data_IF_050459231179
#
_entry.id   IF_050459231179
#
_cell.length_a   1.000
_cell.length_b   1.000
_cell.length_c   1.000
_cell.angle_alpha   90.00
_cell.angle_beta   90.00
_cell.angle_gamma   90.00
#
_symmetry.space_group_name_H-M   'P 1'
#
loop_
_entity.id
_entity.type
_entity.pdbx_description
1 polymer ?
#
# COMPACT_ATOMS: atom_id res chain seq x y z
N UNK A 1 -4.64 9.65 36.73
CA UNK A 1 -5.10 10.58 35.91
C UNK A 1 -5.46 9.19 34.95
N UNK A 2 -6.54 9.75 34.57
CA UNK A 2 -7.46 9.19 33.80
C UNK A 2 -7.06 8.57 32.20
N UNK A 3 -6.51 7.85 31.64
CA UNK A 3 -6.14 7.98 30.14
C UNK A 3 -7.07 6.73 29.51
N UNK A 4 -7.36 7.10 28.27
CA UNK A 4 -8.46 6.31 27.50
C UNK A 4 -7.57 5.71 26.10
N UNK A 5 -7.44 4.89 25.79
CA UNK A 5 -6.92 4.25 24.74
C UNK A 5 -7.76 4.69 23.21
N UNK A 6 -7.06 5.15 22.56
CA UNK A 6 -7.57 6.22 21.18
C UNK A 6 -7.20 4.78 20.31
N UNK A 7 -6.17 4.50 20.26
CA UNK A 7 -5.85 3.81 19.31
C UNK A 7 -4.61 2.40 19.28
N UNK A 8 -5.28 1.49 18.63
CA UNK A 8 -4.27 0.60 18.94
C UNK A 8 -3.15 0.31 17.31
N UNK A 9 -2.05 0.76 18.04
CA UNK A 9 -0.78 0.99 16.57
C UNK A 9 0.11 -0.32 16.82
N UNK A 10 0.48 -1.00 15.29
CA UNK A 10 1.95 -1.74 15.35
C UNK A 10 2.79 -1.16 15.55
N UNK A 11 3.84 -1.89 15.74
CA UNK A 11 5.30 -1.09 16.29
C UNK A 11 5.55 0.06 15.30
N UNK A 12 5.56 -0.53 13.74
CA UNK A 12 5.65 0.63 12.67
C UNK A 12 5.04 1.83 12.88
N UNK A 13 3.76 2.04 12.70
CA UNK A 13 3.06 2.88 12.77
C UNK A 13 2.77 4.33 13.92
N UNK A 14 3.60 3.10 15.34
CA UNK A 14 3.58 3.68 16.99
C UNK A 14 3.87 5.36 16.39
N UNK A 15 5.08 5.26 15.94
CA UNK A 15 6.13 6.85 16.44
C UNK A 15 4.83 8.27 15.21
N UNK A 16 4.60 6.94 14.21
CA UNK A 16 3.83 8.11 13.03
C UNK A 16 2.51 8.66 13.62
N UNK A 17 1.66 7.88 14.38
CA UNK A 17 0.84 8.43 15.44
C UNK A 17 1.03 8.66 16.30
N UNK A 18 2.26 9.22 16.70
CA UNK A 18 2.10 10.04 18.63
C UNK A 18 2.77 10.61 18.21
N UNK A 19 3.58 11.25 16.68
CA UNK A 19 4.05 12.15 15.90
C UNK A 19 2.78 12.75 15.40
N UNK A 20 1.68 12.77 14.64
CA UNK A 20 0.26 13.32 14.64
C UNK A 20 -0.31 13.72 15.58
N UNK A 21 -0.28 12.76 16.69
CA UNK A 21 -1.09 13.51 18.11
C UNK A 21 -0.17 14.41 18.63
N UNK A 22 1.08 14.46 18.36
CA UNK A 22 1.76 15.96 19.33
C UNK A 22 2.17 16.84 18.55
N UNK A 23 1.94 16.69 17.16
CA UNK A 23 1.75 18.03 16.35
C UNK A 23 0.17 18.48 16.20
N UNK A 24 -0.79 18.08 16.69
CA UNK A 24 -2.41 18.26 17.17
C UNK A 24 -2.28 18.71 18.59
N UNK A 25 -1.21 18.36 19.53
CA UNK A 25 -1.34 19.66 20.74
C UNK A 25 -1.67 18.41 21.69
N UNK A 26 -2.20 17.06 21.09
CA UNK A 26 -2.27 16.58 22.14
C UNK A 26 -1.28 15.30 23.15
N UNK A 27 -1.35 15.10 24.07
CA UNK A 27 -0.49 13.93 25.10
C UNK A 27 -0.74 13.07 25.13
N UNK A 28 0.01 12.11 24.00
CA UNK A 28 -0.45 10.85 24.20
C UNK A 28 0.85 10.03 24.75
N UNK A 29 0.09 9.13 25.62
CA UNK A 29 0.96 7.88 26.52
C UNK A 29 0.98 6.89 25.58
N UNK A 30 2.17 6.11 25.43
CA UNK A 30 2.22 4.55 24.99
C UNK A 30 1.46 3.98 26.53
N UNK A 31 0.62 2.74 26.28
CA UNK A 31 0.43 1.57 26.88
C UNK A 31 1.03 0.44 26.25
N UNK A 32 2.52 -0.31 26.24
CA UNK A 32 2.51 -1.58 25.97
C UNK A 32 1.48 -2.67 26.81
N UNK A 33 0.63 -3.43 25.25
CA UNK A 33 -0.02 -4.64 26.04
C UNK A 33 0.48 -6.12 25.99
N UNK A 34 0.90 -6.17 27.01
CA UNK A 34 2.11 -7.83 27.10
C UNK A 34 0.99 -8.93 26.35
N UNK A 35 0.11 -8.84 25.96
CA UNK A 35 -0.82 -9.38 25.25
C UNK A 35 -0.45 -9.24 23.47
N UNK A 36 0.06 -10.33 23.49
CA UNK A 36 0.95 -11.33 21.90
C UNK A 36 -0.90 -11.29 21.36
N UNK A 37 -1.29 -10.66 20.70
CA UNK A 37 -2.54 -11.27 19.94
C UNK A 37 -2.30 -11.79 18.55
N UNK A 38 -2.96 -13.08 18.43
CA UNK A 38 -2.82 -13.90 17.22
C UNK A 38 -3.15 -13.24 15.83
N UNK A 39 -2.46 -13.15 14.95
CA UNK A 39 -2.68 -12.00 14.00
C UNK A 39 -2.40 -13.18 13.11
N UNK A 40 -3.21 -13.19 11.27
CA UNK A 40 -3.48 -14.42 10.41
C UNK A 40 -1.97 -14.21 9.83
N UNK A 41 -0.72 -15.21 10.23
CA UNK A 41 0.49 -15.16 9.92
C UNK A 41 1.63 -14.88 11.20
N UNK A 42 1.43 -14.41 12.26
CA UNK A 42 1.93 -14.21 13.02
C UNK A 42 1.51 -13.52 14.46
N UNK A 43 2.63 -13.32 15.64
CA UNK A 43 2.47 -12.52 16.85
C UNK A 43 2.90 -11.29 16.44
N UNK A 44 2.00 -10.48 16.86
CA UNK A 44 2.12 -8.62 16.41
C UNK A 44 1.69 -7.89 17.71
N UNK A 45 2.80 -7.54 18.13
CA UNK A 45 3.60 -6.46 19.27
C UNK A 45 2.06 -5.05 18.79
N UNK A 46 1.05 -5.17 19.83
CA UNK A 46 0.18 -3.91 19.95
C UNK A 46 0.50 -3.28 20.88
N UNK A 47 0.68 -2.06 20.29
CA UNK A 47 0.84 -0.90 21.90
C UNK A 47 -0.26 0.06 21.04
N UNK A 48 -0.88 0.19 22.62
CA UNK A 48 -1.71 1.04 23.08
C UNK A 48 -1.43 2.42 23.43
N UNK A 49 -1.86 3.13 22.24
CA UNK A 49 -2.22 4.64 22.34
C UNK A 49 -3.05 5.47 23.39
N UNK A 50 -2.91 5.93 24.60
CA UNK A 50 -3.70 6.50 24.89
C UNK A 50 -3.43 8.01 25.35
N UNK A 51 -4.77 8.68 25.69
CA UNK A 51 -4.87 10.24 25.57
C UNK A 51 -5.86 10.49 26.91
N UNK A 52 -5.02 11.61 27.49
CA UNK A 52 -5.97 12.01 28.65
C UNK A 52 -7.73 12.39 28.43
N UNK A 53 -9.13 11.52 29.14
CA UNK A 53 -9.97 11.31 28.70
C UNK A 53 -10.15 12.95 28.09
N UNK A 54 -10.18 14.14 28.65
CA UNK A 54 -10.35 15.46 28.28
C UNK A 54 -10.47 15.94 26.66
N UNK A 55 -8.92 15.12 26.15
CA UNK A 55 -8.48 15.20 25.13
C UNK A 55 -8.52 13.84 23.98
N UNK A 56 -9.52 13.24 24.55
CA UNK A 56 -9.62 11.73 23.96
C UNK A 56 -11.09 11.55 22.85
N UNK A 57 -11.56 12.23 22.55
CA UNK A 57 -13.18 12.37 21.54
C UNK A 57 -11.49 13.67 20.54
N UNK A 58 -11.11 14.73 20.47
CA UNK A 58 -10.25 15.39 19.78
C UNK A 58 -8.98 14.14 19.33
N UNK A 59 -8.36 13.28 19.85
CA UNK A 59 -7.38 12.70 19.23
C UNK A 59 -7.91 11.38 18.58
N UNK A 60 -9.34 11.16 18.87
CA UNK A 60 -9.76 9.99 17.77
C UNK A 60 -10.61 10.36 16.82
N UNK A 61 -10.96 11.67 16.67
CA UNK A 61 -11.25 12.34 15.42
C UNK A 61 -10.13 12.04 14.08
N UNK A 62 -8.91 13.04 14.95
CA UNK A 62 -8.02 13.87 14.37
C UNK A 62 -7.31 11.88 13.51
N UNK A 63 -7.27 10.51 14.32
CA UNK A 63 -6.86 9.89 14.11
C UNK A 63 -7.54 8.84 13.22
N UNK A 64 -9.03 9.37 13.05
CA UNK A 64 -10.40 8.57 11.97
C UNK A 64 -9.65 9.35 11.05
N UNK A 65 -10.04 10.28 10.71
CA UNK A 65 -9.30 11.81 9.38
C UNK A 65 -8.38 10.93 8.85
N UNK A 66 -6.88 11.03 9.18
CA UNK A 66 -5.91 10.19 9.26
C UNK A 66 -6.02 8.96 8.41
N UNK A 67 -6.64 7.48 9.29
CA UNK A 67 -6.81 6.62 8.57
C UNK A 67 -7.75 6.57 7.22
N UNK A 68 -9.26 7.44 7.40
CA UNK A 68 -9.48 7.61 6.04
C UNK A 68 -9.18 8.39 5.07
N UNK A 69 -8.11 8.71 5.41
CA UNK A 69 -6.31 9.60 4.02
C UNK A 69 -5.87 8.42 3.81
N UNK A 70 -5.25 7.69 4.57
CA UNK A 70 -4.53 6.40 4.06
C UNK A 70 -4.92 5.66 3.50
N UNK A 71 -6.69 5.15 3.76
CA UNK A 71 -7.24 4.16 3.13
C UNK A 71 -7.70 4.36 2.03
N UNK A 72 -7.89 5.90 1.35
CA UNK A 72 -8.17 6.30 0.08
C UNK A 72 -7.04 6.32 -0.44
N UNK A 73 -5.68 6.60 -0.05
CA UNK A 73 -4.66 6.67 -0.88
C UNK A 73 -4.27 5.41 -0.94
N UNK A 74 -4.19 4.53 -0.20
CA UNK A 74 -4.19 2.78 -0.73
C UNK A 74 -4.95 2.37 -1.53
N UNK A 75 -6.53 2.96 -1.29
CA UNK A 75 -7.58 2.32 -1.97
C UNK A 75 -7.08 3.02 -3.84
N UNK A 76 -6.59 4.07 -4.09
CA UNK A 76 -5.88 4.81 -5.01
C UNK A 76 -5.19 4.68 -6.00
N UNK A 77 -4.08 3.80 -5.35
CA UNK A 77 -3.13 3.36 -5.58
C UNK A 77 -3.46 1.57 -6.43
N UNK A 78 -3.80 0.70 -5.08
CA UNK A 78 -4.39 -0.17 -5.48
C UNK A 78 -5.69 -0.29 -6.83
N UNK A 79 -6.15 0.59 -7.05
CA UNK A 79 -7.40 0.65 -8.14
C UNK A 79 -6.38 1.18 -9.64
N UNK A 80 -5.44 1.75 -9.48
CA UNK A 80 -4.29 2.62 -10.51
C UNK A 80 -3.94 1.22 -10.70
N UNK A 81 -3.52 0.26 -9.91
CA UNK A 81 -2.75 -1.09 -9.95
C UNK A 81 -3.94 -1.90 -10.81
N UNK A 82 -5.25 -2.19 -10.30
CA UNK A 82 -5.87 -2.98 -10.88
C UNK A 82 -5.94 -3.08 -12.33
N UNK A 83 -6.12 -2.26 -12.98
CA UNK A 83 -6.35 -2.23 -14.57
C UNK A 83 -4.96 -3.21 -15.34
N UNK A 84 -3.39 -2.50 -14.90
CA UNK A 84 -2.41 -3.29 -15.41
C UNK A 84 -2.38 -4.36 -15.10
N UNK A 85 -2.85 -4.96 -13.79
CA UNK A 85 -3.12 -6.26 -12.92
C UNK A 85 -3.85 -7.32 -14.28
N UNK A 86 -5.51 -6.94 -13.93
CA UNK A 86 -6.23 -7.70 -15.10
C UNK A 86 -5.67 -7.47 -16.69
N UNK A 87 -5.14 -7.01 -17.09
CA UNK A 87 -4.51 -7.01 -18.71
C UNK A 87 -3.51 -8.03 -18.31
N UNK A 88 -2.52 -7.82 -18.04
CA UNK A 88 -1.83 -8.86 -18.34
C UNK A 88 -1.72 -9.94 -17.79
N UNK A 89 -2.87 -10.37 -16.81
CA UNK A 89 -3.38 -11.71 -16.48
C UNK A 89 -4.36 -12.27 -17.60
N UNK A 90 -5.00 -11.15 -18.65
CA UNK A 90 -5.55 -11.40 -19.38
C UNK A 90 -4.80 -12.13 -20.90
N UNK A 91 -3.48 -11.13 -21.04
CA UNK A 91 -2.60 -11.45 -22.13
C UNK A 91 -1.64 -13.08 -21.62
N UNK A 92 -1.61 -13.52 -20.19
CA UNK A 92 -0.95 -14.66 -20.03
C UNK A 92 -2.19 -15.76 -19.93
N UNK A 93 -3.10 -15.70 -19.97
CA UNK A 93 -4.33 -16.39 -20.25
C UNK A 93 -4.49 -17.15 -21.65
N UNK A 94 -4.36 -15.90 -22.45
CA UNK A 94 -4.20 -16.67 -24.06
C UNK A 94 -2.69 -16.85 -24.36
N UNK A 95 -1.37 -16.95 -24.11
CA UNK A 95 -0.50 -17.22 -23.88
C UNK A 95 -0.70 -18.82 -23.49
N UNK A 96 -1.13 -18.73 -22.36
CA UNK A 96 -1.23 -20.17 -21.67
C UNK A 96 -2.19 -21.10 -22.48
N UNK A 97 -3.33 -20.59 -23.40
CA UNK A 97 -4.11 -21.42 -24.26
C UNK A 97 -3.04 -21.70 -25.26
N UNK A 98 -2.47 -20.81 -25.76
CA UNK A 98 -1.77 -21.39 -26.63
C UNK A 98 -0.27 -22.21 -26.89
N UNK A 99 0.04 -21.78 -25.52
CA UNK A 99 0.93 -22.98 -25.12
C UNK A 99 0.39 -24.73 -24.86
N UNK A 100 -0.34 -24.91 -24.15
CA UNK A 100 -1.22 -25.74 -24.16
C UNK A 100 -1.74 -26.28 -25.73
N UNK A 101 -2.06 -26.04 -26.58
CA UNK A 101 -2.69 -25.81 -27.82
C UNK A 101 -0.93 -26.56 -28.46
N UNK A 102 -0.06 -26.24 -28.05
CA UNK A 102 1.30 -26.94 -28.38
C UNK A 102 2.00 -28.02 -28.00
N UNK A 103 1.22 -28.13 -26.68
CA UNK A 103 1.80 -28.97 -25.78
C UNK A 103 3.12 -28.67 -25.13
N UNK A 104 3.22 -27.56 -24.63
CA UNK A 104 4.82 -27.32 -24.12
C UNK A 104 4.04 -26.90 -23.15
N UNK A 105 3.73 -26.63 -22.54
CA UNK A 105 3.24 -26.22 -21.25
C UNK A 105 4.05 -25.99 -19.92
N UNK A 106 4.15 -27.19 -19.67
CA UNK A 106 4.71 -27.89 -18.43
C UNK A 106 6.46 -27.30 -19.01
N UNK A 107 7.21 -27.08 -19.83
CA UNK A 107 8.32 -26.79 -19.85
C UNK A 107 8.44 -25.04 -19.63
N UNK A 108 7.23 -24.49 -20.37
CA UNK A 108 6.86 -23.22 -20.58
C UNK A 108 6.29 -22.26 -19.29
N UNK A 109 6.31 -22.98 -18.16
CA UNK A 109 5.00 -22.66 -17.22
C UNK A 109 6.32 -21.13 -16.70
N UNK A 110 7.20 -21.28 -16.14
CA UNK A 110 8.39 -20.58 -16.25
C UNK A 110 8.42 -19.18 -16.34
N UNK A 111 8.20 -19.54 -18.08
CA UNK A 111 8.48 -18.31 -18.52
C UNK A 111 6.90 -17.36 -19.11
N UNK A 112 5.96 -18.38 -19.01
CA UNK A 112 4.39 -17.68 -18.73
C UNK A 112 4.67 -16.66 -17.39
N UNK A 113 5.06 -16.95 -15.97
CA UNK A 113 5.34 -16.09 -15.50
C UNK A 113 5.96 -14.90 -15.65
N UNK A 114 7.31 -15.17 -15.65
CA UNK A 114 8.21 -14.29 -16.09
C UNK A 114 7.58 -12.98 -17.16
N UNK A 115 7.11 -13.69 -18.33
CA UNK A 115 6.59 -12.60 -19.19
C UNK A 115 5.53 -12.29 -18.57
N UNK A 116 4.47 -12.53 -17.70
CA UNK A 116 3.33 -12.06 -17.00
C UNK A 116 3.77 -10.54 -16.37
N UNK A 117 5.26 -10.58 -15.23
CA UNK A 117 5.82 -9.57 -14.77
C UNK A 117 5.82 -8.74 -15.38
N UNK A 118 6.78 -8.83 -16.49
CA UNK A 118 7.61 -8.25 -17.39
C UNK A 118 6.33 -7.25 -17.68
N UNK A 119 4.94 -8.00 -18.38
CA UNK A 119 4.10 -6.95 -19.25
C UNK A 119 3.45 -6.28 -18.01
N UNK A 120 3.00 -6.64 -16.92
CA UNK A 120 2.46 -6.01 -15.78
C UNK A 120 3.18 -4.68 -15.38
N UNK A 121 4.42 -4.69 -15.18
CA UNK A 121 5.64 -4.13 -14.62
C UNK A 121 5.53 -2.86 -16.15
N UNK A 122 5.58 -3.25 -17.08
CA UNK A 122 5.53 -2.24 -18.61
C UNK A 122 4.45 -1.48 -18.49
N UNK A 123 3.12 -2.25 -18.30
CA UNK A 123 2.18 -1.13 -18.27
C UNK A 123 1.64 -0.84 -16.88
N UNK A 124 1.74 -1.06 -15.61
CA UNK A 124 1.85 -0.42 -14.64
C UNK A 124 2.38 1.14 -14.41
N UNK A 125 3.66 0.87 -15.15
CA UNK A 125 4.56 2.20 -15.27
C UNK A 125 4.31 2.92 -16.90
N UNK A 126 3.44 2.35 -17.44
CA UNK A 126 2.98 2.77 -19.13
C UNK A 126 3.44 4.63 -18.84
N UNK A 127 2.11 5.01 -17.93
CA UNK A 127 2.13 6.28 -18.05
C UNK A 127 3.45 7.37 -17.32
N UNK A 128 4.73 6.56 -16.63
CA UNK A 128 5.94 7.30 -16.07
C UNK A 128 6.45 6.97 -17.27
N UNK A 129 6.72 5.98 -18.08
CA UNK A 129 7.27 5.95 -19.18
C UNK A 129 6.84 7.18 -20.11
N UNK A 130 5.61 6.95 -20.56
CA UNK A 130 4.99 7.27 -22.07
C UNK A 130 5.65 9.19 -21.45
N UNK A 131 5.19 9.87 -19.90
CA UNK A 131 5.39 11.17 -19.54
C UNK A 131 7.28 11.13 -19.69
N UNK A 132 8.10 10.67 -19.70
CA UNK A 132 9.97 10.52 -19.68
C UNK A 132 9.71 10.63 -21.14
N UNK A 133 9.22 10.20 -22.34
CA UNK A 133 9.30 9.78 -23.69
C UNK A 133 8.72 11.23 -24.27
N UNK A 134 7.69 11.64 -24.03
CA UNK A 134 7.32 13.26 -24.03
C UNK A 134 8.19 14.35 -23.77
N UNK A 135 8.60 13.83 -22.78
CA UNK A 135 9.86 15.21 -21.84
C UNK A 135 10.79 15.29 -23.06
N UNK A 136 11.26 13.72 -22.98
CA UNK A 136 12.55 13.67 -23.87
C UNK A 136 12.23 14.75 -25.39
N UNK A 137 11.60 14.02 -26.17
CA UNK A 137 10.93 14.33 -27.39
C UNK A 137 10.77 16.17 -27.02
N UNK A 138 10.26 16.72 -26.26
CA UNK A 138 9.81 18.08 -26.17
C UNK A 138 11.23 18.83 -25.98
N UNK A 139 12.52 18.37 -25.02
CA UNK A 139 13.93 18.39 -24.91
C UNK A 139 14.69 18.89 -26.16
N UNK A 140 14.61 17.85 -27.21
CA UNK A 140 14.92 17.72 -28.69
C UNK A 140 14.45 18.85 -29.24
N UNK A 141 13.05 19.13 -29.45
CA UNK A 141 12.67 20.23 -30.05
C UNK A 141 13.01 21.58 -29.71
N UNK A 142 13.84 21.75 -28.65
CA UNK A 142 13.45 22.98 -28.00
C UNK A 142 15.52 23.24 -28.63
N UNK A 143 16.27 22.67 -28.94
CA UNK A 143 17.64 22.85 -29.29
C UNK A 143 17.92 22.50 -30.71
N UNK A 144 16.74 22.22 -31.64
CA UNK A 144 17.01 22.06 -33.41
C UNK A 144 16.19 23.97 -33.40
#
# INVERSE_FOLDING_TARGET
MDNVVVYKANSESLELVIGILREEGFHPTTLEDPAIVPYRGGFRHLVHVAVPRDQARGAASVLRKWDEARQMDVKKTTQALAGPFLFATMVTIGLTLLFFLFGILAETVALLFVIWLVVFAVVANAERITQRIRQQRNSKARRG
#
